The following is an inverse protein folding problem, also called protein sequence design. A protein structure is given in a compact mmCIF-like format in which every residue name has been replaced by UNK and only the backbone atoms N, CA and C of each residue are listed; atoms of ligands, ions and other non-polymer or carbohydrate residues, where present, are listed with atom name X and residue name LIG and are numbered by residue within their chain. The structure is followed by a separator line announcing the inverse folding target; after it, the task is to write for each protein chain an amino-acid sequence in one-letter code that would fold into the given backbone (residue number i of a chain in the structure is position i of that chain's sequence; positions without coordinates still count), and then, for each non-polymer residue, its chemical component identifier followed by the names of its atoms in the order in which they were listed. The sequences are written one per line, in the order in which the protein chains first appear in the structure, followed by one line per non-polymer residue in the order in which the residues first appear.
data_IF_534327812105
#
_entry.id   IF_534327812105
#
_cell.length_a   1.000
_cell.length_b   1.000
_cell.length_c   1.000
_cell.angle_alpha   90.00
_cell.angle_beta   90.00
_cell.angle_gamma   90.00
#
_symmetry.space_group_name_H-M   'P 1'
#
loop_
_entity.id
_entity.type
_entity.pdbx_description
1 polymer ?
#
# COMPACT_ATOMS: atom_id res chain seq x y z
N UNK A 1 -2.26 2.79 -11.19
CA UNK A 1 -3.38 2.15 -12.16
C UNK A 1 -4.32 2.26 -11.20
N UNK A 2 -5.62 2.72 -10.91
CA UNK A 2 -7.05 2.86 -10.13
C UNK A 2 -7.76 1.67 -10.16
N UNK A 3 -7.71 1.17 -8.96
CA UNK A 3 -8.88 0.06 -8.92
C UNK A 3 -10.13 0.70 -9.63
N UNK A 4 -11.15 -0.25 -9.90
CA UNK A 4 -12.27 -0.03 -10.37
C UNK A 4 -13.28 -0.45 -9.21
N UNK A 5 -14.39 0.25 -9.19
CA UNK A 5 -15.24 0.38 -8.11
C UNK A 5 -15.96 -0.83 -7.88
N UNK A 6 -16.20 -1.91 -8.46
CA UNK A 6 -16.07 -3.75 -8.47
C UNK A 6 -14.83 -4.13 -7.58
N UNK A 7 -13.84 -3.87 -7.90
CA UNK A 7 -12.30 -4.41 -7.06
C UNK A 7 -12.54 -3.62 -5.82
N UNK A 8 -12.74 -2.46 -5.75
CA UNK A 8 -12.90 -1.15 -4.19
C UNK A 8 -14.05 -2.42 -3.65
N UNK A 9 -15.19 -2.94 -4.24
CA UNK A 9 -16.01 -3.25 -3.21
C UNK A 9 -15.99 -5.06 -2.94
N UNK A 10 -15.38 -5.49 -3.71
CA UNK A 10 -14.64 -6.76 -3.43
C UNK A 10 -13.48 -6.67 -2.29
N UNK A 11 -12.77 -5.55 -2.06
CA UNK A 11 -11.61 -5.60 -1.01
C UNK A 11 -12.82 -5.17 0.03
N UNK A 12 -13.80 -4.09 0.20
CA UNK A 12 -14.86 -3.85 1.20
C UNK A 12 -15.64 -4.77 1.58
N UNK A 13 -16.36 -5.64 1.13
CA UNK A 13 -17.07 -6.75 0.64
C UNK A 13 -16.78 -7.64 1.01
N UNK A 14 -15.71 -7.96 0.96
CA UNK A 14 -15.21 -9.62 1.25
C UNK A 14 -16.14 -9.64 2.28
N UNK A 15 -17.03 -11.07 1.84
CA UNK A 15 -18.14 -12.10 2.52
C UNK A 15 -17.10 -13.42 3.17
N UNK A 16 -17.05 -13.31 4.05
CA UNK A 16 -16.71 -14.42 5.15
C UNK A 16 -17.32 -15.59 4.89
N UNK A 17 -17.46 -16.25 3.51
CA UNK A 17 -18.62 -17.70 3.58
C UNK A 17 -17.83 -18.58 4.58
N UNK A 18 -18.69 -19.29 4.62
CA UNK A 18 -17.68 -20.67 5.29
C UNK A 18 -16.66 -21.83 4.13
N UNK A 19 -16.03 -22.23 4.43
CA UNK A 19 -14.64 -22.84 4.17
C UNK A 19 -16.07 -24.13 3.02
N UNK A 20 -16.89 -24.51 3.22
CA UNK A 20 -17.34 -25.73 2.46
C UNK A 20 -18.05 -24.76 1.42
N UNK A 21 -19.06 -23.66 1.91
CA UNK A 21 -19.78 -22.78 0.98
C UNK A 21 -18.61 -22.05 -0.32
N UNK A 22 -17.36 -21.81 0.31
CA UNK A 22 -16.29 -21.32 -0.78
C UNK A 22 -15.84 -22.44 -1.69
N UNK A 23 -16.37 -23.73 -1.54
CA UNK A 23 -15.53 -24.90 -2.57
C UNK A 23 -17.13 -24.58 -3.54
N UNK A 24 -18.19 -24.80 -2.80
CA UNK A 24 -19.56 -24.57 -3.89
C UNK A 24 -19.18 -23.70 -5.08
N UNK A 25 -18.98 -22.58 -4.12
CA UNK A 25 -18.86 -21.21 -5.46
C UNK A 25 -17.50 -21.56 -6.38
N UNK A 26 -16.42 -21.55 -6.05
CA UNK A 26 -15.58 -22.16 -6.63
C UNK A 26 -15.74 -23.00 -7.90
N UNK A 27 -16.33 -24.41 -7.56
CA UNK A 27 -16.79 -25.01 -8.40
C UNK A 27 -18.08 -24.85 -9.40
N UNK A 28 -19.24 -23.58 -8.88
CA UNK A 28 -19.57 -22.64 -10.31
C UNK A 28 -19.06 -22.08 -11.00
N UNK A 29 -17.82 -21.34 -10.17
CA UNK A 29 -17.18 -20.31 -11.29
C UNK A 29 -16.22 -21.01 -11.93
N UNK A 30 -15.65 -22.31 -11.56
CA UNK A 30 -14.86 -23.23 -12.63
C UNK A 30 -16.01 -23.63 -13.85
N UNK A 31 -16.90 -23.95 -13.47
CA UNK A 31 -18.08 -24.41 -14.39
C UNK A 31 -18.74 -23.27 -15.23
N UNK A 32 -19.06 -22.24 -14.82
CA UNK A 32 -18.96 -21.21 -15.66
C UNK A 32 -17.71 -20.72 -16.43
N UNK A 33 -16.43 -20.94 -16.22
CA UNK A 33 -15.23 -20.97 -17.25
C UNK A 33 -15.40 -21.70 -18.36
N UNK A 34 -15.64 -23.18 -17.73
CA UNK A 34 -15.40 -24.19 -18.65
C UNK A 34 -16.75 -24.53 -19.89
N UNK A 35 -17.95 -23.58 -19.36
CA UNK A 35 -19.26 -23.98 -20.12
C UNK A 35 -19.05 -22.60 -20.80
N UNK A 36 -18.25 -21.17 -20.95
CA UNK A 36 -17.89 -20.75 -22.17
C UNK A 36 -17.12 -21.40 -22.68
N UNK A 37 -16.24 -22.00 -22.55
CA UNK A 37 -14.65 -22.56 -23.12
C UNK A 37 -15.03 -23.89 -23.98
N UNK A 38 -15.88 -24.36 -23.85
CA UNK A 38 -16.35 -26.10 -24.06
C UNK A 38 -17.97 -26.11 -23.77
N UNK A 39 -18.81 -25.30 -25.03
CA UNK A 39 -20.29 -25.52 -24.81
C UNK A 39 -20.96 -27.12 -25.06
N UNK A 40 -20.00 -27.79 -25.80
CA UNK A 40 -20.48 -29.20 -26.12
C UNK A 40 -19.90 -30.25 -24.87
N UNK A 41 -21.09 -30.27 -24.39
CA UNK A 41 -20.58 -31.42 -23.28
C UNK A 41 -21.64 -32.59 -23.22
N UNK A 42 -20.73 -33.86 -22.91
CA UNK A 42 -21.32 -35.15 -22.80
C UNK A 42 -21.20 -35.33 -21.39
N UNK A 43 -22.15 -36.20 -20.36
CA UNK A 43 -22.08 -36.36 -19.06
C UNK A 43 -21.78 -37.69 -18.92
N UNK A 44 -21.08 -37.58 -18.32
CA UNK A 44 -20.53 -39.13 -18.09
C UNK A 44 -20.91 -39.67 -16.94
N UNK A 45 -21.99 -40.75 -17.38
CA UNK A 45 -22.88 -41.65 -16.47
C UNK A 45 -22.12 -42.13 -15.15
N UNK A 46 -20.82 -42.26 -14.96
CA UNK A 46 -20.32 -42.36 -13.49
C UNK A 46 -20.02 -41.74 -12.45
N UNK A 47 -21.00 -41.16 -11.58
CA UNK A 47 -20.83 -41.08 -10.15
C UNK A 47 -19.54 -40.11 -9.58
N UNK A 48 -18.77 -39.04 -10.26
CA UNK A 48 -18.32 -37.74 -10.13
C UNK A 48 -18.83 -36.80 -10.92
N UNK A 49 -18.28 -35.23 -10.60
CA UNK A 49 -18.94 -34.16 -11.55
C UNK A 49 -17.35 -33.86 -12.78
N UNK A 50 -17.69 -35.14 -13.83
CA UNK A 50 -17.04 -35.58 -14.98
C UNK A 50 -17.61 -35.44 -16.20
N UNK A 51 -17.32 -34.44 -16.52
CA UNK A 51 -18.47 -34.34 -18.41
C UNK A 51 -17.27 -34.46 -19.66
N UNK A 52 -17.39 -34.96 -20.57
CA UNK A 52 -16.38 -35.03 -21.77
C UNK A 52 -16.63 -33.47 -22.47
N UNK A 53 -15.42 -33.11 -22.64
CA UNK A 53 -15.70 -31.63 -23.50
C UNK A 53 -14.68 -31.91 -24.75
N UNK A 54 -14.84 -30.63 -25.28
CA UNK A 54 -13.55 -30.71 -26.64
C UNK A 54 -12.71 -29.67 -25.76
N UNK A 55 -11.13 -30.41 -27.17
CA UNK A 55 -9.93 -29.86 -26.19
C UNK A 55 -9.51 -28.20 -27.69
N UNK A 56 -9.81 -27.38 -26.45
CA UNK A 56 -9.55 -25.82 -27.18
C UNK A 56 -8.54 -25.67 -28.04
N UNK A 57 -6.94 -26.26 -27.69
CA UNK A 57 -5.73 -26.74 -27.58
C UNK A 57 -6.02 -27.18 -29.64
N UNK A 58 -6.83 -28.45 -29.27
CA UNK A 58 -7.20 -29.65 -30.03
C UNK A 58 -8.18 -28.99 -31.81
N UNK A 59 -8.65 -27.89 -31.18
CA UNK A 59 -9.50 -27.44 -31.98
C UNK A 59 -8.85 -26.56 -33.24
N UNK A 60 -8.02 -26.04 -32.88
CA UNK A 60 -7.01 -25.24 -33.42
C UNK A 60 -5.91 -25.92 -34.16
N UNK A 61 -5.76 -27.20 -33.80
CA UNK A 61 -4.74 -28.07 -34.59
C UNK A 61 -5.49 -29.10 -35.23
N UNK A 62 -7.00 -29.02 -35.73
CA UNK A 62 -7.56 -30.43 -36.06
C UNK A 62 -7.83 -30.30 -37.46
N UNK A 63 -7.26 -29.23 -38.10
CA UNK A 63 -6.25 -29.31 -39.33
C UNK A 63 -5.62 -30.68 -39.70
N UNK A 64 -5.07 -31.19 -38.82
CA UNK A 64 -3.66 -31.82 -39.33
C UNK A 64 -3.42 -33.56 -38.97
N UNK A 65 -3.49 -33.83 -37.76
CA UNK A 65 -2.93 -35.32 -37.44
C UNK A 65 -3.58 -36.23 -36.70
N UNK A 66 -4.88 -35.83 -35.74
CA UNK A 66 -5.16 -37.16 -34.98
C UNK A 66 -6.69 -37.79 -35.27
N UNK A 67 -7.53 -37.71 -36.53
CA UNK A 67 -8.40 -38.29 -36.47
C UNK A 67 -8.32 -39.27 -37.09
N UNK A 68 -7.47 -40.33 -37.17
CA UNK A 68 -7.05 -41.34 -37.68
C UNK A 68 -6.96 -42.55 -37.10
N UNK A 69 -6.95 -42.21 -35.92
CA UNK A 69 -5.62 -43.47 -34.75
C UNK A 69 -7.39 -44.09 -34.17
N UNK A 70 -8.23 -43.70 -33.63
CA UNK A 70 -9.76 -43.98 -33.12
C UNK A 70 -10.72 -43.98 -33.84
N UNK A 71 -10.98 -45.86 -34.24
CA UNK A 71 -11.91 -45.58 -35.09
C UNK A 71 -13.49 -45.43 -34.18
N UNK A 72 -14.61 -44.74 -34.51
CA UNK A 72 -15.48 -44.02 -34.13
C UNK A 72 -16.05 -44.16 -32.82
N UNK A 73 -16.10 -42.58 -32.65
CA UNK A 73 -16.62 -42.55 -31.60
C UNK A 73 -15.98 -40.38 -30.81
N UNK A 74 -16.59 -39.84 -31.11
CA UNK A 74 -16.91 -38.49 -30.69
C UNK A 74 -15.66 -37.90 -30.64
N UNK A 75 -16.20 -36.25 -31.33
CA UNK A 75 -15.10 -35.14 -31.21
C UNK A 75 -15.13 -34.68 -29.90
N UNK A 76 -15.34 -35.36 -28.84
CA UNK A 76 -15.05 -34.95 -27.31
C UNK A 76 -13.54 -35.80 -26.97
N UNK A 77 -12.52 -35.27 -27.07
CA UNK A 77 -11.08 -35.46 -27.02
C UNK A 77 -10.56 -35.14 -25.54
N UNK A 78 -11.56 -34.18 -24.39
CA UNK A 78 -11.01 -33.57 -23.27
C UNK A 78 -12.13 -34.35 -22.23
N UNK A 79 -11.31 -34.19 -20.87
CA UNK A 79 -12.97 -34.38 -19.39
C UNK A 79 -12.11 -32.73 -19.04
N UNK A 80 -13.31 -32.30 -18.13
CA UNK A 80 -13.33 -31.72 -16.72
C UNK A 80 -13.81 -32.94 -15.42
N UNK A 81 -12.99 -32.54 -14.77
CA UNK A 81 -13.33 -33.38 -13.71
C UNK A 81 -12.93 -32.49 -12.23
N UNK A 82 -13.92 -32.82 -11.32
CA UNK A 82 -13.66 -32.30 -9.82
C UNK A 82 -12.30 -32.49 -9.47
N UNK A 83 -11.37 -31.93 -9.28
CA UNK A 83 -10.11 -32.36 -8.33
C UNK A 83 -9.44 -33.13 -6.88
N UNK A 84 -9.04 -33.51 -6.46
CA UNK A 84 -8.59 -34.82 -5.74
C UNK A 84 -9.01 -34.06 -4.15
N UNK A 85 -8.63 -32.92 -3.86
CA UNK A 85 -8.80 -31.82 -2.86
C UNK A 85 -10.44 -31.51 -2.40
N UNK A 86 -11.03 -31.79 -3.70
CA UNK A 86 -12.31 -30.93 -3.46
C UNK A 86 -12.89 -29.54 -3.88
N UNK A 87 -11.53 -28.84 -3.67
CA UNK A 87 -11.52 -27.94 -4.48
C UNK A 87 -11.13 -27.60 -6.34
N UNK A 88 -12.60 -27.14 -6.46
CA UNK A 88 -12.69 -26.70 -8.45
C UNK A 88 -12.82 -28.01 -9.14
N UNK A 89 -12.24 -27.54 -10.23
CA UNK A 89 -12.70 -28.39 -11.11
C UNK A 89 -11.37 -27.83 -12.08
N UNK A 90 -10.46 -29.49 -12.52
CA UNK A 90 -9.86 -29.56 -13.51
C UNK A 90 -9.54 -30.02 -14.99
N UNK A 91 -8.60 -29.73 -15.82
CA UNK A 91 -8.92 -30.27 -17.24
C UNK A 91 -7.70 -30.96 -17.51
N UNK A 92 -8.17 -31.88 -18.34
CA UNK A 92 -7.21 -32.79 -19.14
C UNK A 92 -7.84 -33.18 -20.79
N UNK A 93 -6.90 -33.41 -21.61
CA UNK A 93 -6.87 -33.71 -23.00
C UNK A 93 -6.16 -35.08 -23.22
N UNK A 94 -6.90 -36.08 -23.62
CA UNK A 94 -6.30 -37.20 -23.79
C UNK A 94 -5.74 -37.79 -25.21
N UNK A 95 -6.01 -36.81 -25.99
CA UNK A 95 -5.48 -36.26 -27.52
C UNK A 95 -4.02 -35.31 -27.77
N UNK A 96 -3.94 -34.27 -26.83
CA UNK A 96 -2.40 -33.60 -26.87
C UNK A 96 -1.81 -33.80 -25.85
N UNK A 97 -2.21 -34.48 -24.45
CA UNK A 97 -1.80 -34.60 -23.28
C UNK A 97 -1.65 -33.35 -22.32
N UNK A 98 -2.17 -32.10 -23.12
CA UNK A 98 -2.70 -31.11 -21.98
C UNK A 98 -3.12 -31.08 -20.60
N UNK A 99 -2.56 -30.79 -20.06
CA UNK A 99 -3.59 -31.19 -18.39
C UNK A 99 -3.34 -29.13 -17.85
N UNK A 100 -4.87 -29.07 -17.39
CA UNK A 100 -4.91 -27.71 -16.29
C UNK A 100 -5.33 -28.21 -14.95
N UNK A 101 -4.33 -28.19 -14.50
CA UNK A 101 -5.12 -28.44 -12.77
C UNK A 101 -5.77 -27.90 -12.32
N UNK A 102 -5.74 -26.13 -12.70
CA UNK A 102 -6.25 -25.44 -12.44
C UNK A 102 -6.93 -24.15 -13.46
N UNK A 103 -7.90 -23.87 -13.09
CA UNK A 103 -8.49 -22.97 -13.81
C UNK A 103 -8.36 -21.88 -14.28
N UNK A 104 -7.43 -21.09 -13.56
CA UNK A 104 -6.66 -20.11 -13.41
C UNK A 104 -5.23 -20.44 -14.52
N UNK A 105 -4.65 -21.13 -14.69
CA UNK A 105 -3.64 -21.55 -15.37
C UNK A 105 -4.26 -22.12 -17.00
N UNK A 106 -5.44 -22.50 -17.15
CA UNK A 106 -6.15 -22.39 -18.61
C UNK A 106 -6.76 -21.34 -18.53
N UNK A 107 -6.62 -19.89 -18.14
CA UNK A 107 -6.72 -18.74 -18.33
C UNK A 107 -5.80 -18.08 -18.71
N UNK A 108 -4.64 -18.41 -18.77
CA UNK A 108 -3.29 -18.51 -19.21
C UNK A 108 -2.57 -17.26 -17.68
N UNK A 109 -3.06 -17.95 -16.86
CA UNK A 109 -1.95 -17.70 -15.62
C UNK A 109 -1.83 -15.81 -15.12
N UNK A 110 -0.71 -16.45 -14.81
CA UNK A 110 -0.24 -14.20 -14.30
C UNK A 110 0.28 -13.56 -15.72
N UNK A 111 -0.91 -12.33 -15.58
CA UNK A 111 -0.33 -11.51 -16.76
C UNK A 111 -1.98 -11.94 -17.94
N UNK A 112 -2.36 -12.84 -18.02
CA UNK A 112 -4.01 -12.81 -18.77
C UNK A 112 -4.91 -11.93 -17.73
N UNK A 113 -5.65 -10.94 -18.81
CA UNK A 113 -7.26 -10.29 -18.40
C UNK A 113 -7.61 -11.55 -17.69
N UNK A 114 -8.32 -12.66 -18.46
CA UNK A 114 -9.37 -13.45 -18.13
C UNK A 114 -8.96 -13.90 -16.85
N UNK A 115 -7.49 -14.65 -16.59
CA UNK A 115 -7.16 -14.61 -15.77
C UNK A 115 -7.34 -14.15 -14.23
N UNK A 116 -7.12 -12.78 -14.52
CA UNK A 116 -6.95 -11.64 -12.99
C UNK A 116 -8.54 -11.36 -12.95
N UNK A 117 -9.67 -11.51 -13.97
CA UNK A 117 -10.62 -11.41 -13.53
C UNK A 117 -11.50 -12.17 -12.79
N UNK A 118 -10.92 -13.60 -13.14
CA UNK A 118 -11.41 -14.79 -12.52
C UNK A 118 -10.79 -14.83 -11.10
N UNK A 119 -9.56 -14.21 -10.77
CA UNK A 119 -9.18 -14.03 -9.52
C UNK A 119 -9.76 -12.91 -8.83
N UNK A 120 -9.77 -11.88 -9.38
CA UNK A 120 -11.09 -10.89 -8.87
C UNK A 120 -12.27 -11.63 -8.23
N UNK A 121 -12.87 -12.58 -9.08
CA UNK A 121 -14.33 -13.06 -8.52
C UNK A 121 -13.92 -14.00 -7.36
N UNK A 122 -12.85 -14.55 -7.29
CA UNK A 122 -12.61 -15.60 -6.34
C UNK A 122 -11.83 -14.83 -5.17
N UNK A 123 -11.45 -13.97 -5.08
CA UNK A 123 -11.16 -12.93 -4.40
C UNK A 123 -12.17 -12.07 -3.53
N UNK A 124 -13.09 -11.95 -4.29
CA UNK A 124 -14.53 -11.29 -3.67
C UNK A 124 -15.27 -12.20 -2.36
N UNK A 125 -15.44 -13.52 -2.46
CA UNK A 125 -15.27 -14.64 -1.68
C UNK A 125 -14.64 -15.03 -0.59
N UNK A 126 -13.52 -14.48 -0.97
CA UNK A 126 -12.43 -15.17 0.44
C UNK A 126 -11.85 -16.31 -0.37
N UNK A 127 -11.77 -16.74 -1.39
CA UNK A 127 -11.16 -17.88 -1.70
C UNK A 127 -9.69 -18.31 -2.55
N UNK A 128 -8.58 -17.09 -2.22
CA UNK A 128 -7.66 -16.66 -2.61
C UNK A 128 -6.70 -16.65 -1.90
N UNK A 129 -4.92 -17.37 -2.02
CA UNK A 129 -3.97 -16.77 -0.90
C UNK A 129 -3.27 -17.60 0.19
N UNK A 130 -3.83 -18.96 -0.34
CA UNK A 130 -2.76 -19.97 0.57
C UNK A 130 -2.30 -21.04 -0.69
N UNK A 131 -2.21 -22.50 -0.73
CA UNK A 131 -1.76 -23.05 -0.90
C UNK A 131 -2.58 -23.75 -2.22
N UNK A 132 -2.68 -24.05 -3.41
CA UNK A 132 -3.51 -24.66 -4.23
C UNK A 132 -5.00 -23.68 -4.66
N UNK A 133 -4.73 -22.66 -3.78
CA UNK A 133 -5.98 -22.02 -4.11
C UNK A 133 -5.76 -20.84 -5.02
N UNK A 134 -6.46 -19.87 -5.97
CA UNK A 134 -6.13 -19.17 -6.99
C UNK A 134 -5.75 -17.79 -6.39
N UNK A 135 -4.11 -17.41 -7.06
CA UNK A 135 -3.25 -16.21 -6.56
C UNK A 135 -4.41 -15.12 -6.43
N UNK A 136 -4.04 -14.03 -5.46
CA UNK A 136 -4.18 -12.68 -5.35
C UNK A 136 -4.06 -12.19 -6.35
N UNK A 137 -5.15 -11.05 -7.02
CA UNK A 137 -5.15 -10.54 -8.27
C UNK A 137 -4.17 -9.59 -8.02
N UNK A 138 -2.73 -9.35 -9.30
CA UNK A 138 -2.04 -8.44 -9.75
C UNK A 138 -2.13 -7.08 -8.88
N UNK A 139 -3.22 -6.54 -9.42
CA UNK A 139 -3.72 -5.37 -9.21
C UNK A 139 -3.51 -4.96 -7.64
N UNK A 140 -4.13 -6.03 -7.33
CA UNK A 140 -4.44 -6.21 -6.00
C UNK A 140 -3.01 -5.62 -5.15
N UNK A 141 -2.29 -7.01 -5.10
CA UNK A 141 -0.87 -6.49 -5.18
C UNK A 141 -0.15 -5.46 -4.72
N UNK A 142 -0.12 -4.89 -6.40
CA UNK A 142 0.61 -3.57 -6.43
C UNK A 142 -0.16 -2.71 -5.65
N UNK A 143 -1.56 -2.50 -5.26
CA UNK A 143 -1.92 -1.51 -4.65
C UNK A 143 -1.33 -1.54 -3.04
N UNK A 144 -1.06 -2.56 -2.54
CA UNK A 144 -0.78 -2.87 -1.01
C UNK A 144 0.63 -2.89 -0.94
N UNK A 145 1.27 -2.87 -2.47
CA UNK A 145 2.78 -2.36 -2.15
C UNK A 145 2.84 -1.08 -2.31
N UNK A 146 1.93 -0.48 -2.77
CA UNK A 146 2.10 1.28 -3.17
C UNK A 146 1.64 1.56 -1.65
N UNK A 147 0.59 1.22 -1.23
CA UNK A 147 -0.11 1.66 0.34
C UNK A 147 0.91 1.33 1.15
N UNK A 148 2.07 0.66 1.19
CA UNK A 148 3.38 0.37 1.87
C UNK A 148 3.83 1.63 1.74
N UNK A 149 4.57 1.19 0.73
CA UNK A 149 5.63 2.68 0.38
C UNK A 149 4.96 4.42 0.97
N UNK A 150 3.72 4.27 0.83
CA UNK A 150 3.02 5.33 0.97
C UNK A 150 2.94 5.71 2.77
N UNK A 151 2.76 5.14 3.51
CA UNK A 151 2.89 4.52 5.19
C UNK A 151 4.43 5.39 5.21
N UNK A 152 5.05 4.43 4.64
CA UNK A 152 6.86 4.26 5.07
C UNK A 152 7.15 5.73 5.05
N UNK A 153 6.69 6.66 3.53
CA UNK A 153 7.18 7.73 3.21
C UNK A 153 6.27 8.93 4.59
N UNK A 154 5.01 8.81 4.73
CA UNK A 154 4.25 9.74 5.80
C UNK A 154 5.38 9.43 6.85
N UNK A 155 5.38 8.36 7.36
CA UNK A 155 6.20 8.08 8.99
C UNK A 155 7.44 8.63 8.92
N UNK A 156 8.33 8.25 7.31
CA UNK A 156 9.49 9.49 7.46
C UNK A 156 9.34 11.04 7.53
N UNK A 157 8.60 10.79 7.12
CA UNK A 157 8.11 12.73 7.09
C UNK A 157 7.84 13.11 8.20
N UNK A 158 6.91 12.53 8.83
CA UNK A 158 6.71 12.71 10.72
C UNK A 158 7.91 12.80 11.20
N UNK A 159 8.39 11.94 11.41
CA UNK A 159 9.95 11.45 12.21
C UNK A 159 10.52 12.98 11.74
N UNK A 160 11.07 13.09 10.71
CA UNK A 160 12.19 14.44 10.47
C UNK A 160 11.37 15.93 11.04
N UNK A 161 9.65 15.87 10.80
CA UNK A 161 9.04 16.88 11.54
C UNK A 161 9.37 17.44 13.10
N UNK A 162 9.28 15.74 13.56
CA UNK A 162 9.24 15.92 15.11
C UNK A 162 10.79 16.01 15.43
N UNK A 163 11.99 15.96 14.95
CA UNK A 163 13.33 15.67 14.62
C UNK A 163 13.43 17.91 15.10
N UNK A 164 12.91 18.32 13.85
CA UNK A 164 13.21 19.98 13.69
C UNK A 164 11.98 20.20 14.48
N UNK A 165 11.02 19.87 15.46
CA UNK A 165 10.53 20.53 16.37
C UNK A 165 11.43 20.68 17.16
N UNK A 166 11.90 18.95 18.01
CA UNK A 166 13.16 19.00 19.11
C UNK A 166 14.07 19.71 19.06
N UNK A 167 14.95 19.82 17.87
CA UNK A 167 16.07 21.04 17.35
C UNK A 167 15.48 22.64 17.54
N UNK A 168 14.51 22.68 17.55
CA UNK A 168 14.08 24.23 17.54
C UNK A 168 13.73 23.96 19.13
N UNK A 169 12.99 23.40 19.55
CA UNK A 169 12.22 23.87 21.07
C UNK A 169 13.88 23.39 22.11
N UNK A 170 14.98 22.38 21.95
CA UNK A 170 16.28 22.37 22.01
C UNK A 170 16.60 24.33 22.25
N UNK A 171 17.01 24.83 21.13
CA UNK A 171 17.58 25.74 20.92
C UNK A 171 16.96 26.90 21.25
N UNK A 172 15.43 27.17 21.53
CA UNK A 172 14.61 28.07 22.28
C UNK A 172 14.85 27.94 23.49
N UNK A 173 15.11 27.17 24.08
CA UNK A 173 15.30 26.66 25.91
C UNK A 173 16.91 27.23 26.20
N UNK A 174 17.92 26.96 25.11
CA UNK A 174 19.15 27.63 24.96
C UNK A 174 19.53 28.92 25.09
N UNK A 175 18.43 29.26 24.35
CA UNK A 175 18.77 31.02 23.87
C UNK A 175 17.84 31.64 25.84
N UNK A 176 16.89 31.02 26.06
CA UNK A 176 16.05 31.31 27.32
C UNK A 176 17.13 30.94 28.26
N UNK A 177 17.92 30.50 28.61
CA UNK A 177 18.66 29.92 29.68
C UNK A 177 19.82 31.28 29.61
N UNK A 178 20.55 31.78 28.27
CA UNK A 178 21.55 32.60 28.23
C UNK A 178 20.72 34.31 28.14
N UNK A 179 19.54 34.25 28.43
CA UNK A 179 18.96 35.45 28.56
C UNK A 179 18.59 35.22 30.29
N UNK A 180 18.29 34.33 31.14
CA UNK A 180 18.32 34.51 32.49
C UNK A 180 19.63 34.53 33.12
N UNK A 181 20.67 33.81 31.82
CA UNK A 181 22.01 34.36 32.93
C UNK A 181 22.46 36.10 32.98
N UNK A 182 21.49 36.35 31.90
CA UNK A 182 22.47 37.66 31.68
C UNK A 182 22.39 38.57 33.12
N UNK A 183 23.53 38.95 33.61
CA UNK A 183 23.51 39.74 34.76
C UNK A 183 22.50 40.79 34.40
N UNK A 184 21.56 41.32 35.58
CA UNK A 184 20.73 42.19 35.98
C UNK A 184 21.24 43.15 36.12
N UNK A 185 21.80 44.52 34.96
CA UNK A 185 22.15 45.77 35.26
C UNK A 185 21.59 46.09 36.30
N UNK A 186 22.15 46.72 37.46
CA UNK A 186 21.61 47.70 38.60
C UNK A 186 21.17 48.79 38.12
N UNK A 187 19.77 48.89 37.92
CA UNK A 187 19.17 50.12 37.56
C UNK A 187 19.84 51.40 38.75
N UNK A 188 20.31 51.82 37.39
CA UNK A 188 21.38 53.35 38.02
C UNK A 188 20.01 54.31 38.76
N UNK A 189 20.68 54.20 39.73
CA UNK A 189 19.53 55.68 40.48
C UNK A 189 19.54 56.36 40.16
N UNK A 190 17.91 56.83 39.95
CA UNK A 190 17.22 58.70 39.57
C UNK A 190 17.69 59.48 40.13
N UNK A 191 19.13 60.62 40.03
CA UNK A 191 19.22 60.87 40.52
C UNK A 191 19.00 61.93 41.57
N UNK A 192 19.39 61.91 42.66
CA UNK A 192 19.24 63.12 43.61
C UNK A 192 20.50 63.87 43.22
N UNK A 193 21.07 64.40 42.81
CA UNK A 193 21.93 65.61 42.57
C UNK A 193 21.14 66.91 42.40
N UNK A 194 20.33 67.40 43.78
CA UNK A 194 19.69 68.75 43.99
C UNK A 194 20.80 69.51 44.50
N UNK A 195 21.58 69.93 43.80
CA UNK A 195 22.75 71.28 43.71
C UNK A 195 21.80 72.58 43.27
N UNK A 196 20.85 72.52 44.32
CA UNK A 196 19.87 74.38 43.60
C UNK A 196 20.95 74.99 42.99
N UNK A 197 20.40 75.77 41.80
CA UNK A 197 21.17 77.17 41.23
C UNK A 197 21.50 78.00 42.03
N UNK A 198 20.99 78.34 43.20
CA UNK A 198 21.87 79.42 44.11
C UNK A 198 23.03 79.06 44.78
N UNK A 199 22.99 77.25 44.74
CA UNK A 199 24.48 77.08 45.35
C UNK A 199 25.37 76.86 44.65
N UNK A 200 25.72 76.75 43.76
CA UNK A 200 26.45 76.81 42.49
C UNK A 200 26.88 78.26 42.41
N UNK A 201 25.98 79.56 42.35
CA UNK A 201 26.57 80.99 41.94
C UNK A 201 27.33 80.96 43.59
N UNK A 202 27.03 81.14 44.34
CA UNK A 202 27.48 81.22 45.43
C UNK A 202 28.64 80.70 45.90
N UNK A 203 29.02 79.73 45.42
CA UNK A 203 30.68 79.24 44.90
C UNK A 203 31.74 80.01 44.16
N UNK A 204 30.49 80.24 42.91
CA UNK A 204 31.39 81.12 41.62
C UNK A 204 31.73 82.45 42.59
N UNK A 205 30.88 83.36 43.23
CA UNK A 205 31.71 84.54 43.78
C UNK A 205 32.80 84.57 44.89
N UNK A 206 32.60 83.11 45.58
CA UNK A 206 33.61 82.84 46.24
C UNK A 206 35.37 82.52 46.04
N UNK A 207 35.00 81.82 44.60
CA UNK A 207 36.54 81.60 43.84
C UNK A 207 36.74 82.97 43.09
N UNK A 208 36.04 83.73 42.79
CA UNK A 208 36.18 85.01 41.93
C UNK A 208 36.86 86.25 43.09
N UNK A 209 36.95 86.23 44.32
CA UNK A 209 37.23 86.92 45.52
C UNK A 209 38.69 86.81 45.69
N UNK A 210 39.64 85.83 45.65
CA UNK A 210 40.76 85.57 45.61
C UNK A 210 42.04 85.90 45.27
N UNK A 211 42.71 86.63 45.96
CA UNK A 211 43.93 87.45 45.35
C UNK A 211 44.77 86.84 45.00
N UNK A 212 44.92 86.92 43.49
CA UNK A 212 46.44 86.59 43.33
C UNK A 212 47.84 87.20 44.10
N UNK A 213 48.24 86.38 44.55
CA UNK A 213 49.67 86.79 45.07
C UNK A 213 51.01 86.52 43.86
N UNK A 214 51.37 87.84 43.48
CA UNK A 214 52.40 88.32 42.59
C UNK A 214 53.84 87.65 43.69
N UNK A 215 54.34 86.11 43.37
CA UNK A 215 55.60 86.62 43.95
C UNK A 215 56.79 86.99 43.02
N UNK A 216 57.35 88.13 43.15
CA UNK A 216 58.94 88.72 42.22
C UNK A 216 59.58 87.52 42.31
N UNK A 217 60.09 87.00 41.92
CA UNK A 217 61.78 86.53 41.85
C UNK A 217 62.45 87.67 42.08
N UNK A 218 63.79 87.20 42.73
CA UNK A 218 65.27 87.55 42.33
C UNK A 218 65.51 86.17 43.21
#
# INVERSE_FOLDING_TARGET
MDLTDKERQAITGKHNLADQEKRVKIKQLDLEVWTAFAPKKAEHNNSSIEYRCFCPYCAEDSKKKHKKERGGGHDLTAWVFQHANGDGLSFKCFACGTKHDRVFEFLGGAGSTAAENYAWKRFAIGAVGHGWYCPYPQRWKQEQEQAKRDRATHHKAKDERLKKEHQIAYALREQEALKAAEPRTPSRPKGSCGVSKEEAERERERFASRPVRRSQGS
#
